data_IF_909223203709
#
_entry.id   IF_909223203709
#
_cell.length_a   1.000
_cell.length_b   1.000
_cell.length_c   1.000
_cell.angle_alpha   90.00
_cell.angle_beta   90.00
_cell.angle_gamma   90.00
#
_symmetry.space_group_name_H-M   'P 1'
#
loop_
_entity.id
_entity.type
_entity.pdbx_description
1 polymer ?
#
# COMPACT_ATOMS: atom_id res chain seq x y z
N UNK A 1 -10.34 -23.07 1.33
CA UNK A 1 -11.41 -22.78 2.44
C UNK A 1 -10.40 -21.18 3.22
N UNK A 2 -10.59 -20.54 3.81
CA UNK A 2 -10.30 -19.12 4.28
C UNK A 2 -9.28 -20.10 5.20
N UNK A 3 -7.58 -19.53 6.15
CA UNK A 3 -7.39 -19.96 7.45
C UNK A 3 -7.35 -18.32 8.36
N UNK A 4 -8.08 -18.50 9.66
CA UNK A 4 -7.21 -16.59 10.03
C UNK A 4 -5.85 -17.07 10.11
N UNK A 5 -5.46 -15.17 9.86
CA UNK A 5 -4.12 -14.76 9.20
C UNK A 5 -3.72 -15.31 8.58
N UNK A 6 -4.19 -16.20 7.44
CA UNK A 6 -3.52 -16.03 5.99
C UNK A 6 -2.97 -14.81 5.59
N UNK A 7 -1.83 -14.51 4.86
CA UNK A 7 -1.11 -14.14 4.27
C UNK A 7 -1.55 -13.64 2.59
N UNK A 8 -1.85 -12.62 2.26
CA UNK A 8 -2.53 -12.16 1.01
C UNK A 8 -1.18 -11.40 0.29
N UNK A 9 -1.01 -11.40 -0.86
CA UNK A 9 -0.08 -10.69 -1.53
C UNK A 9 -1.36 -10.33 -2.98
N UNK A 10 -1.34 -9.22 -2.84
CA UNK A 10 -1.95 -8.40 -3.84
C UNK A 10 -1.31 -7.08 -4.60
N UNK A 11 -1.74 -7.30 -6.04
CA UNK A 11 -0.98 -6.50 -7.07
C UNK A 11 -1.82 -5.64 -8.25
N UNK A 12 -1.75 -4.08 -8.75
CA UNK A 12 -2.54 -3.67 -9.66
C UNK A 12 -1.73 -2.99 -10.47
N UNK A 13 -1.26 -3.25 -12.16
CA UNK A 13 -0.64 -2.65 -12.42
C UNK A 13 -1.84 -1.68 -13.46
N UNK A 14 -1.10 0.02 -13.67
CA UNK A 14 -1.89 0.96 -14.29
C UNK A 14 -1.04 0.75 -15.61
N UNK A 15 -0.77 -0.31 -16.79
CA UNK A 15 0.05 -0.22 -17.70
C UNK A 15 -0.67 0.37 -18.77
N UNK A 16 -2.18 0.56 -19.21
CA UNK A 16 -2.96 0.81 -20.16
C UNK A 16 -3.99 1.86 -19.75
N UNK A 17 -3.98 2.34 -18.14
CA UNK A 17 -4.81 3.37 -17.25
C UNK A 17 -3.60 3.70 -16.40
N UNK A 18 -2.68 4.67 -16.75
CA UNK A 18 -2.08 5.16 -16.11
C UNK A 18 -2.66 6.33 -15.01
N UNK A 19 -2.27 6.45 -14.37
CA UNK A 19 -2.43 7.79 -12.84
C UNK A 19 -1.27 8.78 -13.56
N UNK A 20 -2.38 9.69 -13.93
CA UNK A 20 -1.32 10.60 -14.76
C UNK A 20 -1.12 11.89 -13.49
N UNK A 21 -0.24 12.81 -13.14
CA UNK A 21 -0.36 14.15 -12.21
C UNK A 21 0.48 15.24 -12.80
N UNK A 22 0.15 16.46 -12.46
CA UNK A 22 1.25 17.57 -13.11
C UNK A 22 2.18 17.88 -11.91
N UNK A 23 1.73 18.02 -10.52
CA UNK A 23 2.07 18.61 -9.22
C UNK A 23 3.23 17.79 -8.17
N UNK A 24 1.63 17.14 -7.51
CA UNK A 24 1.83 16.18 -6.18
C UNK A 24 1.04 14.47 -6.89
N UNK A 25 1.40 14.06 -6.13
CA UNK A 25 0.90 12.45 -6.06
C UNK A 25 0.85 11.90 -4.67
N UNK A 26 -0.41 11.12 -3.99
CA UNK A 26 -0.66 10.77 -3.26
C UNK A 26 -1.37 9.49 -3.18
N UNK A 27 -1.14 8.49 -3.05
CA UNK A 27 -1.60 6.95 -2.93
C UNK A 27 -2.03 6.97 -1.34
N UNK A 28 -3.27 6.87 -0.63
CA UNK A 28 -3.55 6.50 0.43
C UNK A 28 -4.19 4.55 0.18
N UNK A 29 -4.41 3.79 1.02
CA UNK A 29 -4.88 2.25 1.02
C UNK A 29 -5.71 2.57 2.45
N UNK A 30 -6.99 2.27 2.68
CA UNK A 30 -7.29 1.73 3.74
C UNK A 30 -7.56 0.84 4.03
N UNK A 31 -7.20 0.08 5.61
CA UNK A 31 -7.42 -1.35 6.07
C UNK A 31 -9.00 -1.08 6.71
N UNK A 32 -9.86 -1.74 5.47
CA UNK A 32 -11.06 -1.69 5.83
C UNK A 32 -11.76 -3.17 5.38
N UNK A 33 -12.45 -3.50 6.45
CA UNK A 33 -12.98 -4.88 6.19
C UNK A 33 -14.53 -4.53 6.72
N UNK A 34 -15.54 -5.63 6.15
CA UNK A 34 -16.93 -5.21 6.64
C UNK A 34 -17.47 -5.95 7.90
N UNK A 35 -18.51 -5.17 8.89
CA UNK A 35 -19.25 -5.74 9.56
C UNK A 35 -20.61 -5.86 9.10
N UNK A 36 -21.05 -7.01 10.19
CA UNK A 36 -22.68 -7.43 9.82
C UNK A 36 -23.00 -5.94 9.38
N UNK A 37 -24.17 -6.08 8.56
CA UNK A 37 -25.32 -4.85 8.18
C UNK A 37 -24.29 -3.94 7.12
N UNK A 38 -23.79 -4.35 6.33
CA UNK A 38 -22.86 -3.39 5.23
C UNK A 38 -22.04 -2.19 5.67
N UNK A 39 -22.01 -2.49 6.91
CA UNK A 39 -21.12 -1.31 7.42
C UNK A 39 -19.46 -1.50 7.42
N UNK A 40 -18.47 -0.89 7.59
CA UNK A 40 -17.33 -0.98 7.56
C UNK A 40 -16.44 -1.40 8.95
N UNK A 41 -16.00 -1.75 9.01
CA UNK A 41 -14.46 -2.50 9.92
C UNK A 41 -13.43 -1.73 9.80
N UNK A 42 -13.31 -1.07 10.49
CA UNK A 42 -11.20 -0.43 10.29
C UNK A 42 -10.44 -2.05 11.08
N UNK A 43 -9.61 -1.65 10.20
CA UNK A 43 -9.07 -3.50 10.28
C UNK A 43 -7.56 -3.26 10.84
N UNK A 44 -6.68 -3.70 11.27
CA UNK A 44 -5.26 -3.45 12.47
C UNK A 44 -4.28 -4.87 11.51
N UNK A 45 -4.52 -4.70 10.20
CA UNK A 45 -3.85 -5.69 8.89
C UNK A 45 -2.44 -4.98 9.59
N UNK A 46 -1.52 -6.01 9.55
CA UNK A 46 0.08 -5.18 9.26
C UNK A 46 0.44 -5.96 7.91
N UNK A 47 0.95 -4.00 7.08
CA UNK A 47 0.43 -4.29 5.57
C UNK A 47 2.11 -3.49 5.31
N UNK A 48 2.65 -3.91 4.13
CA UNK A 48 3.67 -3.46 3.47
C UNK A 48 3.28 -3.68 1.99
N UNK A 49 3.42 -2.33 1.47
CA UNK A 49 3.98 -1.92 -0.28
C UNK A 49 4.72 -1.24 -0.23
N UNK A 50 4.47 -1.30 -2.15
CA UNK A 50 5.68 -1.05 -3.21
C UNK A 50 4.45 0.37 -4.39
N UNK A 51 5.21 1.18 -4.46
CA UNK A 51 4.28 1.80 -5.31
C UNK A 51 5.56 2.29 -6.76
N UNK A 52 5.31 1.90 -7.92
CA UNK A 52 5.86 2.28 -8.89
C UNK A 52 5.64 3.29 -9.85
N UNK A 53 6.45 4.58 -9.76
CA UNK A 53 6.02 5.61 -10.96
C UNK A 53 6.90 6.12 -11.64
N UNK A 54 6.69 6.91 -12.25
CA UNK A 54 7.41 7.73 -13.73
C UNK A 54 7.05 9.17 -12.59
N UNK A 55 8.35 9.90 -13.20
CA UNK A 55 8.11 11.26 -12.92
C UNK A 55 9.26 11.91 -13.50
N UNK A 56 9.13 13.44 -14.00
CA UNK A 56 10.49 14.03 -14.45
C UNK A 56 10.78 14.58 -13.37
N UNK A 57 12.35 15.01 -13.78
CA UNK A 57 13.43 15.22 -12.36
C UNK A 57 12.91 16.80 -12.53
N UNK A 58 13.74 17.24 -11.11
CA UNK A 58 14.14 16.49 -10.13
C UNK A 58 13.31 15.99 -9.40
N UNK A 59 14.09 15.35 -8.57
CA UNK A 59 13.18 13.86 -7.44
C UNK A 59 13.60 14.64 -6.08
N UNK A 60 12.11 14.70 -5.50
CA UNK A 60 12.29 14.47 -3.66
C UNK A 60 13.51 13.27 -2.96
N UNK A 61 14.15 13.80 -2.04
CA UNK A 61 14.66 12.75 -1.73
C UNK A 61 13.86 11.37 -1.05
N UNK A 62 14.27 10.55 -0.98
CA UNK A 62 13.40 9.13 0.08
C UNK A 62 14.03 9.56 1.21
N UNK A 63 12.55 9.24 2.02
CA UNK A 63 13.04 9.08 3.67
C UNK A 63 14.69 7.59 3.57
N UNK A 64 15.58 7.69 4.58
CA UNK A 64 16.31 7.03 4.65
C UNK A 64 15.68 5.64 5.05
N UNK A 65 15.88 4.46 4.43
CA UNK A 65 15.60 2.97 4.79
C UNK A 65 15.72 2.48 6.08
N UNK A 66 14.93 1.67 6.95
CA UNK A 66 15.02 1.59 8.03
C UNK A 66 15.91 0.50 8.24
N UNK A 67 17.00 0.11 9.35
CA UNK A 67 17.62 -1.10 9.53
C UNK A 67 16.83 -2.37 9.30
N UNK A 68 17.86 -3.58 9.40
CA UNK A 68 17.27 -4.87 8.77
C UNK A 68 16.47 -4.89 10.55
N UNK A 69 17.12 -5.17 11.39
CA UNK A 69 16.16 -4.94 12.84
C UNK A 69 14.87 -4.28 12.94
N UNK A 70 14.84 -2.79 12.57
CA UNK A 70 13.59 -2.20 12.29
C UNK A 70 12.60 -2.77 11.66
N UNK A 71 12.89 -3.44 10.62
CA UNK A 71 11.92 -4.39 9.23
C UNK A 71 11.66 -5.56 9.68
N UNK A 72 12.33 -6.23 11.01
CA UNK A 72 12.05 -7.49 10.95
C UNK A 72 10.62 -7.78 11.59
N UNK A 73 9.45 -8.61 11.48
CA UNK A 73 8.61 -8.43 12.16
C UNK A 73 8.04 -9.79 12.24
N UNK A 74 8.01 -10.22 13.73
CA UNK A 74 7.52 -11.51 14.31
C UNK A 74 6.49 -12.53 14.41
#
# INVERSE_FOLDING_TARGET
>A
TYKSGQRFGLYRWHIMDPIRFKKDLRITIQDLGWRHGGRYLPQQSDISSVCFWYQSEPHAKFPKLPSLEELEVN
#
